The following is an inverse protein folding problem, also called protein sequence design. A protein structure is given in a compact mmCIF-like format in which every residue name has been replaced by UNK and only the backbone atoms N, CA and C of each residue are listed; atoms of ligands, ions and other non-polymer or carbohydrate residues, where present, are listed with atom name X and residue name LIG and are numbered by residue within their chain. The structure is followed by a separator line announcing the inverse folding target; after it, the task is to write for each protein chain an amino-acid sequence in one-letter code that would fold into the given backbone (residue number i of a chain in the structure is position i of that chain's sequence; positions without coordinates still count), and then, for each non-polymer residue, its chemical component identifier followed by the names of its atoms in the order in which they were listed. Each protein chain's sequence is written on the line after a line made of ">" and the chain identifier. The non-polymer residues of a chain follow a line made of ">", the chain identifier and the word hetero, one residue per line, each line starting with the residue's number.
data_IF_638614502867
#
_entry.id   IF_638614502867
#
_cell.length_a   1.000
_cell.length_b   1.000
_cell.length_c   1.000
_cell.angle_alpha   90.00
_cell.angle_beta   90.00
_cell.angle_gamma   90.00
#
_symmetry.space_group_name_H-M   'P 1'
#
loop_
_entity.id
_entity.type
_entity.pdbx_description
1 polymer ?
#
# COMPACT_ATOMS: atom_id res chain seq x y z
N UNK A 1 -9.82 40.10 -4.65
CA UNK A 1 -9.72 38.53 -5.30
C UNK A 1 -9.02 37.39 -4.83
N UNK A 2 -8.34 37.64 -3.70
CA UNK A 2 -7.59 36.84 -2.80
C UNK A 2 -8.31 35.86 -1.98
N UNK A 3 -9.90 36.53 -1.90
CA UNK A 3 -10.41 35.89 -0.43
C UNK A 3 -11.47 35.03 -1.30
N UNK A 4 -11.96 35.51 -2.80
CA UNK A 4 -13.04 34.33 -3.38
C UNK A 4 -12.58 33.33 -4.31
N UNK A 5 -11.08 33.40 -4.41
CA UNK A 5 -10.13 32.35 -4.98
C UNK A 5 -10.09 30.89 -4.12
N UNK A 6 -9.83 31.42 -2.37
CA UNK A 6 -10.00 30.32 -1.22
C UNK A 6 -11.20 29.81 -1.42
N UNK A 7 -12.46 30.74 -1.84
CA UNK A 7 -13.78 30.14 -1.45
C UNK A 7 -13.95 28.89 -2.40
N UNK A 8 -13.83 28.80 -3.40
CA UNK A 8 -13.68 28.38 -4.60
C UNK A 8 -12.41 26.92 -4.84
N UNK A 9 -11.49 26.91 -4.65
CA UNK A 9 -10.40 25.90 -4.58
C UNK A 9 -10.82 24.86 -3.80
N UNK A 10 -11.55 25.29 -2.32
CA UNK A 10 -11.91 23.58 -1.36
C UNK A 10 -12.75 22.98 -2.15
N UNK A 11 -14.05 23.32 -2.65
CA UNK A 11 -15.25 22.92 -2.65
C UNK A 11 -14.86 22.22 -4.55
N UNK A 12 -13.91 22.84 -5.20
CA UNK A 12 -13.44 22.25 -6.24
C UNK A 12 -12.67 20.89 -6.14
N UNK A 13 -11.96 21.20 -5.13
CA UNK A 13 -10.54 19.93 -4.61
C UNK A 13 -11.22 18.67 -4.24
N UNK A 14 -12.43 18.86 -3.15
CA UNK A 14 -13.45 18.02 -2.53
C UNK A 14 -14.15 17.23 -3.45
N UNK A 15 -14.70 18.27 -4.73
CA UNK A 15 -15.44 17.39 -5.40
C UNK A 15 -15.07 16.65 -6.61
N UNK A 16 -13.50 16.98 -6.71
CA UNK A 16 -12.99 16.04 -7.80
C UNK A 16 -12.42 15.05 -7.20
N UNK A 17 -12.19 14.99 -5.61
CA UNK A 17 -11.68 13.65 -5.03
C UNK A 17 -13.10 12.66 -4.90
N UNK A 18 -14.27 13.25 -4.83
CA UNK A 18 -14.84 12.56 -5.24
C UNK A 18 -15.62 11.84 -6.46
N UNK A 19 -15.41 12.85 -6.87
CA UNK A 19 -16.11 12.02 -8.51
C UNK A 19 -14.92 11.40 -9.09
N UNK A 20 -13.38 11.32 -8.65
CA UNK A 20 -12.20 10.55 -8.81
C UNK A 20 -12.77 9.15 -8.02
N UNK A 21 -12.83 8.97 -6.79
CA UNK A 21 -13.53 8.06 -6.18
C UNK A 21 -14.61 7.30 -6.70
N UNK A 22 -15.63 8.34 -7.39
CA UNK A 22 -16.85 7.67 -8.24
C UNK A 22 -16.61 6.92 -9.66
N UNK A 23 -15.58 7.64 -9.74
CA UNK A 23 -15.31 7.42 -11.63
C UNK A 23 -14.21 5.95 -11.07
N UNK A 24 -13.47 5.84 -9.77
CA UNK A 24 -12.86 4.52 -10.04
C UNK A 24 -13.86 3.38 -9.41
N UNK A 25 -14.80 3.98 -8.54
CA UNK A 25 -16.39 3.07 -8.43
C UNK A 25 -17.01 2.41 -9.78
N UNK A 26 -16.88 2.97 -10.70
CA UNK A 26 -18.00 2.67 -11.87
C UNK A 26 -16.68 1.66 -12.49
N UNK A 27 -15.50 1.74 -12.90
CA UNK A 27 -14.71 0.83 -13.25
C UNK A 27 -14.81 -0.92 -12.39
N UNK A 28 -15.44 -0.78 -11.58
CA UNK A 28 -16.20 -2.28 -11.16
C UNK A 28 -17.23 -2.64 -11.05
N UNK A 29 -17.15 -2.78 -12.85
CA UNK A 29 -18.14 -3.42 -13.35
C UNK A 29 -17.72 -4.78 -13.64
N UNK A 30 -18.32 -5.90 -13.47
CA UNK A 30 -17.78 -7.49 -13.90
C UNK A 30 -16.70 -7.68 -14.76
N UNK A 31 -15.33 -7.29 -14.73
CA UNK A 31 -14.48 -7.74 -15.54
C UNK A 31 -13.74 -9.34 -15.21
N UNK A 32 -13.51 -10.00 -16.16
CA UNK A 32 -13.27 -11.23 -16.63
C UNK A 32 -11.91 -11.56 -15.89
N UNK A 33 -11.53 -10.80 -15.01
CA UNK A 33 -9.70 -10.61 -14.69
C UNK A 33 -9.59 -11.88 -13.40
N UNK A 34 -10.94 -12.29 -12.82
CA UNK A 34 -11.36 -12.97 -11.75
C UNK A 34 -11.08 -14.57 -11.45
N UNK A 35 -11.26 -14.87 -13.06
CA UNK A 35 -11.37 -16.53 -13.48
C UNK A 35 -10.02 -16.90 -12.50
N UNK A 36 -8.74 -16.56 -12.81
CA UNK A 36 -7.91 -17.18 -12.67
C UNK A 36 -7.56 -17.64 -11.14
N UNK A 37 -7.94 -16.43 -9.86
CA UNK A 37 -8.70 -17.04 -8.61
C UNK A 37 -9.70 -17.72 -8.13
N UNK A 38 -10.68 -17.51 -9.18
CA UNK A 38 -11.95 -18.82 -9.29
C UNK A 38 -11.14 -20.24 -9.25
N UNK A 39 -11.21 -20.26 -10.21
CA UNK A 39 -10.20 -21.64 -10.80
C UNK A 39 -9.62 -22.41 -9.65
N UNK A 40 -8.57 -21.56 -9.25
CA UNK A 40 -7.96 -22.02 -7.41
C UNK A 40 -8.70 -22.11 -6.26
N UNK A 41 -9.38 -21.54 -6.48
CA UNK A 41 -9.94 -21.01 -4.87
C UNK A 41 -11.81 -21.73 -5.28
N UNK A 42 -12.14 -21.73 -6.24
CA UNK A 42 -13.42 -22.82 -6.65
C UNK A 42 -14.72 -22.29 -6.35
N UNK A 43 -14.71 -20.74 -5.32
CA UNK A 43 -15.78 -20.36 -4.64
C UNK A 43 -15.72 -18.91 -4.75
N UNK A 44 -16.04 -18.27 -5.99
CA UNK A 44 -16.42 -17.07 -6.05
C UNK A 44 -17.70 -16.82 -4.92
N UNK A 45 -17.26 -15.52 -4.51
CA UNK A 45 -18.38 -14.88 -3.21
C UNK A 45 -18.94 -16.16 -2.29
N UNK A 46 -18.14 -17.32 -2.22
CA UNK A 46 -18.72 -18.21 -0.88
C UNK A 46 -17.26 -18.20 -0.22
N UNK A 47 -17.29 -17.89 1.17
CA UNK A 47 -16.39 -18.09 1.99
C UNK A 47 -15.98 -19.41 2.56
N UNK A 48 -14.84 -20.32 2.32
CA UNK A 48 -14.57 -21.64 2.80
C UNK A 48 -13.71 -21.53 3.51
N UNK A 49 -13.14 -21.07 5.24
CA UNK A 49 -11.99 -21.03 5.55
C UNK A 49 -10.71 -21.70 5.12
N UNK A 50 -11.46 -23.28 4.46
CA UNK A 50 -10.51 -24.61 4.39
C UNK A 50 -10.00 -24.21 3.20
N UNK A 51 -10.35 -24.14 2.30
CA UNK A 51 -10.20 -24.08 1.31
C UNK A 51 -9.06 -22.71 0.48
N UNK A 52 -9.61 -21.31 1.34
CA UNK A 52 -8.94 -20.17 1.20
C UNK A 52 -7.38 -20.83 1.97
N UNK A 53 -7.49 -21.16 2.88
CA UNK A 53 -6.23 -21.70 3.73
C UNK A 53 -5.46 -22.75 2.42
N UNK A 54 -5.92 -23.34 2.18
CA UNK A 54 -5.57 -24.52 1.05
C UNK A 54 -5.06 -23.54 -0.12
N UNK A 55 -5.48 -22.69 -0.79
CA UNK A 55 -4.90 -21.75 -1.96
C UNK A 55 -4.07 -20.98 -1.39
N UNK A 56 -3.67 -20.31 -0.03
CA UNK A 56 -2.93 -19.45 0.43
C UNK A 56 -1.72 -20.30 0.53
N UNK A 57 -1.25 -22.08 1.13
CA UNK A 57 -0.66 -23.03 1.11
C UNK A 57 0.00 -23.30 -0.04
N UNK A 58 -0.59 -23.77 -1.07
CA UNK A 58 -0.62 -24.32 -2.75
C UNK A 58 0.01 -22.99 -3.09
N UNK A 59 -0.38 -21.63 -2.92
CA UNK A 59 0.25 -20.58 -3.46
C UNK A 59 1.70 -20.11 -2.73
N UNK A 60 1.73 -20.20 -1.92
CA UNK A 60 3.24 -20.99 -0.91
C UNK A 60 4.20 -21.25 -1.34
N UNK A 61 3.52 -22.33 -1.60
CA UNK A 61 4.33 -23.89 -1.74
C UNK A 61 5.22 -23.68 -3.52
N UNK A 62 4.29 -23.58 -3.89
CA UNK A 62 4.00 -23.91 -5.69
C UNK A 62 3.60 -22.72 -7.12
N UNK A 63 3.45 -21.30 -5.98
CA UNK A 63 3.37 -20.68 -7.45
C UNK A 63 3.33 -19.04 -6.80
N UNK A 64 3.11 -18.22 -5.72
CA UNK A 64 3.28 -16.93 -5.63
C UNK A 64 2.84 -16.50 -3.78
N UNK A 65 4.00 -16.60 -3.38
CA UNK A 65 4.54 -16.22 -1.92
C UNK A 65 3.96 -15.36 -1.15
N UNK A 66 3.73 -14.48 -2.25
CA UNK A 66 3.25 -12.68 -1.97
C UNK A 66 1.95 -12.74 -0.73
N UNK A 67 2.11 -11.95 0.10
CA UNK A 67 0.95 -11.80 0.80
C UNK A 67 0.00 -11.15 0.17
N UNK A 68 0.24 -10.19 -0.59
CA UNK A 68 -0.71 -9.55 -1.74
C UNK A 68 -2.03 -10.43 -2.16
N UNK A 69 -1.18 -11.88 -2.63
CA UNK A 69 -1.58 -13.18 -3.68
C UNK A 69 -2.96 -13.39 -2.24
N UNK A 70 -2.16 -13.92 -0.91
CA UNK A 70 -2.90 -14.72 0.10
C UNK A 70 -4.45 -13.67 -0.14
N UNK A 71 -3.70 -12.51 0.58
CA UNK A 71 -5.06 -11.60 0.58
C UNK A 71 -6.16 -11.73 -0.51
N UNK A 72 -5.14 -11.78 -1.57
CA UNK A 72 -6.81 -11.87 -2.74
C UNK A 72 -7.61 -13.04 -2.65
N UNK A 73 -7.07 -14.17 -2.36
CA UNK A 73 -7.93 -15.42 -2.28
C UNK A 73 -8.82 -15.40 -1.05
N UNK A 74 -8.99 -14.57 -0.28
CA UNK A 74 -10.12 -14.22 0.93
C UNK A 74 -11.12 -12.99 0.89
N UNK A 75 -10.35 -11.97 -0.29
CA UNK A 75 -10.91 -10.84 -0.73
C UNK A 75 -12.15 -11.82 -1.77
N UNK A 76 -11.44 -12.29 -2.88
CA UNK A 76 -12.13 -13.58 -3.62
C UNK A 76 -13.50 -14.18 -3.38
N UNK A 77 -13.27 -14.62 -1.75
CA UNK A 77 -14.20 -15.50 -1.38
C UNK A 77 -15.23 -14.40 -0.72
N UNK A 78 -15.22 -13.41 -0.55
CA UNK A 78 -15.73 -12.25 0.69
C UNK A 78 -17.12 -12.00 -0.61
N UNK A 79 -18.13 -11.52 -0.03
CA UNK A 79 -19.06 -10.77 -0.90
C UNK A 79 -18.28 -9.50 -2.13
N UNK A 80 -19.07 -9.55 -2.86
CA UNK A 80 -18.23 -8.42 -3.86
C UNK A 80 -18.47 -7.15 -3.48
N UNK A 81 -19.56 -6.97 -2.33
CA UNK A 81 -19.43 -5.55 -1.65
C UNK A 81 -18.50 -4.44 -1.26
N UNK A 82 -17.86 -5.88 -0.24
CA UNK A 82 -16.62 -5.64 0.16
C UNK A 82 -15.12 -5.10 -0.59
N UNK A 83 -15.07 -5.48 -1.43
CA UNK A 83 -14.00 -5.31 -2.65
C UNK A 83 -14.32 -3.69 -2.86
N UNK A 84 -15.80 -4.03 -3.48
CA UNK A 84 -16.35 -2.59 -4.34
C UNK A 84 -16.56 -1.34 -3.25
N UNK A 85 -16.38 -1.51 -2.09
CA UNK A 85 -16.22 -0.68 -1.56
C UNK A 85 -14.65 0.08 -0.76
N UNK A 86 -13.82 -1.30 -0.85
CA UNK A 86 -12.55 -0.75 0.38
C UNK A 86 -11.64 -0.61 -0.89
N UNK A 87 -11.86 -0.94 -2.20
CA UNK A 87 -10.90 -1.09 -2.98
C UNK A 87 -10.49 0.43 -3.44
N UNK A 88 -11.29 1.47 -3.47
CA UNK A 88 -11.36 2.88 -3.71
C UNK A 88 -11.09 3.60 -2.69
N UNK A 89 -11.14 2.71 -1.70
CA UNK A 89 -10.33 4.01 -0.07
C UNK A 89 -9.03 3.57 -0.18
N UNK A 90 -8.44 1.96 -0.58
CA UNK A 90 -7.13 1.79 -0.91
C UNK A 90 -6.68 2.80 -1.65
N UNK A 91 -7.25 2.93 -2.82
CA UNK A 91 -6.60 3.95 -4.24
C UNK A 91 -6.09 5.07 -3.93
N UNK A 92 -7.06 5.85 -3.14
CA UNK A 92 -7.29 7.33 -2.62
C UNK A 92 -6.02 7.13 -1.33
N UNK A 93 -6.23 6.02 -0.65
CA UNK A 93 -5.10 6.22 0.62
C UNK A 93 -3.66 6.24 0.00
N UNK A 94 -3.24 5.43 -0.84
CA UNK A 94 -2.36 5.44 -1.53
C UNK A 94 -1.75 6.40 -2.06
N UNK A 95 -2.76 6.95 -2.73
CA UNK A 95 -2.46 8.35 -3.37
C UNK A 95 -2.05 9.45 -2.42
N UNK A 96 -3.20 9.82 -1.49
CA UNK A 96 -2.73 10.01 -0.32
C UNK A 96 -1.16 9.81 0.48
N UNK A 97 -0.90 8.76 0.39
CA UNK A 97 0.51 8.17 1.19
C UNK A 97 1.56 8.52 -0.18
N UNK A 98 1.09 8.58 -1.00
CA UNK A 98 2.26 9.11 -1.73
C UNK A 98 2.71 10.11 -1.63
N UNK A 99 1.61 11.13 -1.69
CA UNK A 99 1.68 12.71 -1.65
C UNK A 99 2.55 13.52 -0.23
N UNK A 100 2.32 12.47 1.17
CA UNK A 100 2.98 12.67 2.39
C UNK A 100 4.11 12.03 2.01
N UNK A 101 4.18 11.25 1.55
CA UNK A 101 5.77 10.43 1.32
C UNK A 101 6.81 11.52 0.66
N UNK A 102 6.26 11.72 -0.44
CA UNK A 102 6.78 13.05 -1.36
C UNK A 102 6.98 14.50 -0.39
N UNK A 103 5.83 14.99 -0.09
CA UNK A 103 6.09 16.21 0.43
C UNK A 103 6.13 16.18 1.96
N UNK A 104 6.25 15.64 2.93
CA UNK A 104 6.49 15.46 4.27
C UNK A 104 4.94 15.63 5.55
N UNK A 105 3.42 16.15 4.45
CA UNK A 105 2.60 16.83 5.54
C UNK A 105 1.38 16.55 4.04
N UNK A 106 0.58 16.39 5.44
CA UNK A 106 -1.13 16.44 4.65
C UNK A 106 -1.42 17.37 3.73
N UNK A 107 -1.83 16.88 2.60
CA UNK A 107 -2.42 18.30 1.78
C UNK A 107 -3.76 18.79 2.67
N UNK A 108 -3.58 20.25 3.09
CA UNK A 108 -4.12 21.51 3.17
C UNK A 108 -4.85 21.78 2.16
N UNK A 109 -6.15 21.27 1.80
CA UNK A 109 -7.43 21.43 0.90
C UNK A 109 -7.95 22.95 1.11
N UNK A 110 -7.73 24.00 2.30
CA UNK A 110 -8.26 25.13 2.63
C UNK A 110 -7.25 26.41 2.01
N UNK A 111 -6.16 25.47 1.67
CA UNK A 111 -5.23 26.33 1.19
C UNK A 111 -4.97 26.00 -0.57
N UNK A 112 -4.94 26.92 -0.88
CA UNK A 112 -5.01 27.21 -2.87
C UNK A 112 -3.58 26.01 -2.99
N UNK A 113 -2.29 26.87 -2.94
CA UNK A 113 -1.45 25.89 -3.48
C UNK A 113 -1.98 24.36 -2.67
N UNK A 114 -2.18 23.88 -1.59
CA UNK A 114 -2.63 22.25 -1.34
C UNK A 114 -3.33 21.97 -2.02
N UNK A 115 -4.37 22.78 -2.40
CA UNK A 115 -5.66 22.15 -3.16
C UNK A 115 -5.08 21.39 -4.64
N UNK A 116 -4.47 22.41 -5.27
CA UNK A 116 -3.73 22.67 -6.36
C UNK A 116 -2.64 21.59 -6.34
N UNK A 117 -1.79 21.05 -5.58
CA UNK A 117 -0.55 20.11 -5.16
C UNK A 117 -1.66 18.70 -5.24
N UNK A 118 -2.42 18.24 -4.66
CA UNK A 118 -3.60 17.38 -4.54
C UNK A 118 -4.09 16.99 -5.55
N UNK A 119 -4.58 17.83 -6.61
CA UNK A 119 -5.09 17.90 -7.56
C UNK A 119 -4.71 17.19 -9.06
N UNK A 120 -2.85 17.66 -8.63
CA UNK A 120 -2.37 17.26 -9.19
C UNK A 120 -1.23 15.74 -9.04
N UNK A 121 -1.38 15.46 -7.74
CA UNK A 121 -1.29 14.15 -7.39
C UNK A 121 -2.36 13.03 -7.79
N UNK A 122 -4.08 13.47 -7.77
CA UNK A 122 -4.47 12.51 -8.21
C UNK A 122 -4.58 12.43 -9.81
N UNK A 123 -4.63 13.54 -10.53
CA UNK A 123 -4.21 13.95 -11.79
C UNK A 123 -3.06 12.93 -12.59
N UNK A 124 -2.05 13.13 -11.83
CA UNK A 124 -0.86 11.78 -12.25
C UNK A 124 -1.16 10.47 -12.01
N UNK A 125 -1.74 10.10 -11.10
CA UNK A 125 -2.01 9.12 -10.86
C UNK A 125 -3.13 8.79 -12.27
N UNK A 126 -4.46 9.10 -11.99
CA UNK A 126 -5.17 8.86 -13.30
C UNK A 126 -4.29 8.80 -15.00
N UNK A 127 -3.56 10.02 -14.92
CA UNK A 127 -2.40 9.86 -16.44
C UNK A 127 -1.68 8.66 -16.43
N UNK A 128 -1.21 7.90 -15.16
CA UNK A 128 -0.31 6.75 -14.96
C UNK A 128 -1.02 5.34 -16.08
N UNK A 129 -1.98 5.54 -17.15
CA UNK A 129 -2.22 4.81 -17.92
C UNK A 129 -2.98 3.47 -17.46
N UNK A 130 -3.19 2.46 -18.81
CA UNK A 130 -4.07 1.34 -18.29
C UNK A 130 -2.82 0.47 -17.56
N UNK A 131 -1.65 0.13 -17.25
CA UNK A 131 -0.74 -0.48 -16.26
C UNK A 131 -1.93 -0.49 -15.31
N UNK A 132 -2.00 1.10 -14.30
CA UNK A 132 -2.77 1.25 -13.24
C UNK A 132 -3.92 0.90 -13.23
N UNK A 133 -4.89 0.88 -14.86
CA UNK A 133 -6.23 0.60 -14.87
C UNK A 133 -6.47 -1.07 -14.55
N UNK A 134 -5.49 -1.66 -15.32
CA UNK A 134 -5.76 -2.91 -15.14
C UNK A 134 -5.31 -3.55 -13.30
N UNK A 135 -4.40 -3.12 -12.69
CA UNK A 135 -4.08 -3.22 -11.26
C UNK A 135 -5.02 -3.12 -10.48
N UNK A 136 -5.74 -1.83 -10.51
CA UNK A 136 -6.73 -1.00 -9.82
C UNK A 136 -7.82 -2.21 -10.27
N UNK A 137 -8.01 -2.49 -11.34
CA UNK A 137 -10.02 -3.52 -11.85
C UNK A 137 -9.30 -4.81 -11.01
N UNK A 138 -8.30 -5.09 -11.08
CA UNK A 138 -8.74 -6.78 -11.12
C UNK A 138 -8.38 -7.30 -9.60
N UNK A 139 -8.88 -7.76 -8.65
CA UNK A 139 -9.10 -8.26 -7.62
C UNK A 139 -7.53 -8.50 -7.00
N UNK A 140 -7.07 -9.48 -7.90
CA UNK A 140 -5.49 -9.97 -7.53
C UNK A 140 -4.55 -8.75 -7.63
N UNK A 141 -4.66 -8.27 -8.73
CA UNK A 141 -3.47 -6.86 -8.99
C UNK A 141 -3.77 -6.01 -8.07
N UNK A 142 -5.27 -5.70 -7.85
CA UNK A 142 -5.69 -4.52 -6.62
C UNK A 142 -4.89 -5.09 -5.07
N UNK A 143 -4.74 -6.24 -4.54
CA UNK A 143 -4.17 -6.76 -3.13
C UNK A 143 -2.72 -6.89 -3.51
N UNK A 144 -2.44 -7.20 -4.84
CA UNK A 144 -1.02 -7.36 -4.96
C UNK A 144 0.03 -5.69 -5.03
N UNK A 145 -1.05 -5.19 -5.37
CA UNK A 145 0.06 -3.78 -5.93
C UNK A 145 -0.52 -2.79 -5.41
N UNK A 146 -1.79 -2.37 -5.16
CA UNK A 146 -2.71 -1.51 -4.91
C UNK A 146 -2.88 -1.22 -2.92
N UNK A 147 -3.26 -2.05 -2.32
CA UNK A 147 -3.39 -2.37 -0.91
C UNK A 147 -1.82 -2.68 -0.23
N UNK A 148 -1.09 -3.24 -1.06
CA UNK A 148 0.58 -4.07 -0.41
C UNK A 148 0.94 -2.82 -0.81
N UNK A 149 0.96 -1.70 -1.64
CA UNK A 149 1.98 -0.54 -1.86
C UNK A 149 1.19 0.38 -1.03
N UNK A 150 -0.27 0.92 -0.47
CA UNK A 150 -0.55 1.44 0.23
C UNK A 150 0.23 1.41 1.69
N UNK A 151 0.07 0.24 1.97
CA UNK A 151 0.70 -0.77 3.12
C UNK A 151 2.23 0.05 3.03
N UNK A 152 2.91 -0.61 1.95
CA UNK A 152 4.13 -0.18 2.50
C UNK A 152 4.63 1.49 2.11
N UNK A 153 3.57 2.10 1.22
CA UNK A 153 3.55 3.68 1.47
C UNK A 153 3.77 4.29 2.94
N UNK A 154 2.42 3.59 3.97
CA UNK A 154 1.94 4.37 4.85
C UNK A 154 2.85 3.64 5.86
N UNK A 155 3.62 2.65 5.52
CA UNK A 155 4.54 2.49 6.55
C UNK A 155 6.23 3.41 6.41
N UNK A 156 6.80 3.45 5.25
CA UNK A 156 7.47 4.46 4.96
C UNK A 156 7.04 5.68 5.72
N UNK A 157 5.80 6.24 5.43
CA UNK A 157 5.22 7.19 5.78
C UNK A 157 5.86 7.87 7.46
N UNK A 158 6.01 6.68 8.20
CA UNK A 158 5.96 6.62 9.71
C UNK A 158 7.53 7.27 9.88
N UNK A 159 8.52 6.93 8.92
CA UNK A 159 9.93 7.04 9.01
C UNK A 159 9.66 8.68 8.43
N UNK A 160 9.34 9.10 7.30
CA UNK A 160 9.36 9.96 6.59
C UNK A 160 9.18 11.35 7.65
N UNK A 161 7.60 11.39 8.41
CA UNK A 161 7.26 12.30 9.48
C UNK A 161 8.16 12.03 10.27
N UNK A 162 8.75 11.24 10.96
CA UNK A 162 9.54 10.95 12.11
C UNK A 162 11.18 11.40 12.04
N UNK A 163 11.52 11.62 10.53
CA UNK A 163 13.17 11.57 10.48
C UNK A 163 13.38 13.16 11.10
N UNK A 164 14.54 12.92 11.69
CA UNK A 164 14.99 14.28 12.44
C UNK A 164 14.57 14.77 13.81
N UNK A 165 13.51 14.39 14.20
CA UNK A 165 13.00 14.44 15.12
C UNK A 165 13.11 13.76 16.71
N UNK A 166 13.85 14.30 17.73
CA UNK A 166 14.31 13.87 19.07
C UNK A 166 12.96 13.06 19.45
N UNK A 167 13.34 11.70 19.71
CA UNK A 167 11.96 11.02 20.15
C UNK A 167 12.41 10.44 21.73
N UNK A 168 11.98 11.36 22.27
CA UNK A 168 12.52 11.89 23.70
C UNK A 168 12.32 10.66 24.65
N UNK A 169 10.92 9.42 24.44
CA UNK A 169 10.08 8.45 25.26
C UNK A 169 10.57 6.95 24.45
N UNK A 170 11.56 6.14 25.45
CA UNK A 170 11.21 4.64 25.09
C UNK A 170 9.94 4.18 24.77
N UNK A 171 9.55 4.21 23.33
CA UNK A 171 8.14 3.69 22.46
C UNK A 171 8.21 2.80 22.42
N UNK A 172 8.65 1.63 23.38
CA UNK A 172 8.35 -0.03 23.15
C UNK A 172 7.05 0.00 22.10
N UNK A 173 6.18 0.95 22.50
CA UNK A 173 4.89 0.20 21.61
C UNK A 173 5.19 0.48 20.19
N UNK A 174 5.67 1.69 20.11
CA UNK A 174 6.26 2.05 18.27
C UNK A 174 6.88 0.69 17.55
N UNK A 175 7.65 0.70 18.39
CA UNK A 175 8.93 0.15 17.89
C UNK A 175 8.69 -1.46 17.51
N UNK A 176 7.71 -2.20 18.51
CA UNK A 176 6.91 -3.08 18.69
C UNK A 176 6.09 -3.36 17.01
N UNK A 177 5.02 -1.93 17.07
CA UNK A 177 3.97 -1.91 15.97
C UNK A 177 4.77 -1.37 14.17
N UNK A 178 6.30 -0.80 14.13
CA UNK A 178 7.19 -1.03 13.32
C UNK A 178 7.41 -2.27 12.87
N UNK A 179 7.73 -3.29 14.21
CA UNK A 179 8.78 -4.70 13.75
C UNK A 179 7.90 -5.04 12.94
N UNK A 180 5.89 -5.40 13.50
CA UNK A 180 5.49 -6.03 13.07
C UNK A 180 4.58 -5.79 11.60
N UNK A 181 4.68 -4.04 11.77
CA UNK A 181 4.08 -3.76 10.33
C UNK A 181 5.00 -3.85 9.20
N UNK A 182 6.52 -4.02 9.56
CA UNK A 182 7.73 -4.08 8.64
C UNK A 182 7.89 -5.63 8.05
N UNK A 183 7.28 -7.15 9.00
CA UNK A 183 7.09 -8.32 8.74
C UNK A 183 5.62 -8.53 7.55
N UNK A 184 5.03 -7.99 7.68
CA UNK A 184 3.75 -7.30 6.48
C UNK A 184 4.17 -7.11 5.48
N UNK A 185 4.63 -5.87 5.47
CA UNK A 185 5.57 -5.17 4.30
C UNK A 185 6.73 -6.12 3.46
N UNK A 186 7.31 -6.44 4.34
CA UNK A 186 8.57 -7.23 3.89
C UNK A 186 8.38 -8.50 2.71
N UNK A 187 6.59 -8.78 3.56
CA UNK A 187 6.16 -10.40 2.75
C UNK A 187 5.25 -10.43 1.65
N UNK A 188 4.76 -8.57 1.41
CA UNK A 188 4.14 -7.99 -0.05
C UNK A 188 4.58 -8.15 -1.06
N UNK A 189 5.99 -7.52 -1.31
CA UNK A 189 6.33 -7.92 -3.00
C UNK A 189 7.68 -8.12 -2.69
N UNK A 190 8.75 -8.70 -3.79
CA UNK A 190 10.12 -8.79 -3.81
C UNK A 190 10.47 -7.50 -4.17
N UNK A 191 10.46 -6.49 -4.74
CA UNK A 191 10.94 -5.66 -5.50
C UNK A 191 10.71 -4.40 -4.61
N UNK A 192 9.67 -4.23 -3.93
CA UNK A 192 9.02 -3.29 -2.54
C UNK A 192 9.84 -3.85 -1.83
N UNK A 193 10.32 -5.19 -1.02
CA UNK A 193 11.19 -5.32 0.07
C UNK A 193 12.59 -5.01 0.08
N UNK A 194 12.87 -5.57 -0.80
CA UNK A 194 14.56 -4.71 -1.61
C UNK A 194 14.77 -3.15 -1.75
N UNK A 195 13.70 -2.55 -2.20
CA UNK A 195 13.70 -1.13 -1.96
C UNK A 195 13.48 -0.64 -1.15
N UNK A 196 12.48 -1.48 0.26
CA UNK A 196 12.66 -0.96 1.32
C UNK A 196 14.20 -1.21 2.59
N UNK A 197 14.58 -2.32 1.97
CA UNK A 197 15.97 -2.78 2.62
C UNK A 197 16.75 -1.50 2.61
N UNK A 198 16.71 -1.42 0.92
CA UNK A 198 17.79 0.01 0.46
C UNK A 198 17.79 0.94 1.35
N UNK A 199 16.13 1.66 1.01
CA UNK A 199 16.10 2.52 1.69
C UNK A 199 16.54 2.96 3.43
N UNK A 200 16.35 1.48 4.51
CA UNK A 200 16.49 1.71 5.68
C UNK A 200 18.06 1.60 5.97
N UNK A 201 18.90 0.68 4.76
CA UNK A 201 20.23 1.00 4.61
C UNK A 201 20.95 2.90 4.55
N UNK A 202 20.31 3.32 3.93
CA UNK A 202 20.63 4.75 3.39
C UNK A 202 20.41 5.37 4.69
N UNK A 203 18.85 5.22 5.47
CA UNK A 203 18.72 5.71 6.32
C UNK A 203 20.01 5.70 7.51
N UNK A 204 20.18 4.81 7.74
CA UNK A 204 21.24 4.22 8.62
C UNK A 204 22.44 5.31 8.53
N UNK A 205 22.56 4.70 7.09
CA UNK A 205 24.10 5.88 6.78
C UNK A 205 23.93 6.91 6.94
N UNK A 206 23.13 8.03 6.01
CA UNK A 206 22.83 9.34 6.68
C UNK A 206 22.59 9.39 8.27
N UNK A 207 22.03 8.40 9.12
CA UNK A 207 21.96 8.85 10.65
C UNK A 207 23.50 8.99 10.69
N UNK A 208 24.58 7.88 10.48
CA UNK A 208 25.57 7.98 10.85
C UNK A 208 26.60 9.03 10.75
N UNK A 209 26.48 9.33 9.39
CA UNK A 209 27.09 10.55 8.55
C UNK A 209 26.68 12.15 9.24
N UNK A 210 25.65 11.92 10.23
CA UNK A 210 25.26 13.42 10.44
C UNK A 210 24.96 13.38 11.90
N UNK A 211 25.84 12.36 12.51
CA UNK A 211 25.85 12.15 14.13
C UNK A 211 24.88 12.10 14.78
N UNK A 212 24.01 11.83 13.75
CA UNK A 212 22.09 11.64 14.21
C UNK A 212 21.89 10.26 14.78
N UNK A 213 21.41 9.98 16.11
CA UNK A 213 21.47 8.23 16.75
C UNK A 213 20.17 8.16 15.88
N UNK A 214 20.05 7.14 15.33
CA UNK A 214 19.05 6.51 14.51
C UNK A 214 18.02 4.89 15.53
N UNK A 215 16.72 6.06 15.93
CA UNK A 215 16.11 5.40 16.83
C UNK A 215 15.80 4.01 16.90
N UNK A 216 15.33 3.45 17.99
CA UNK A 216 14.77 1.94 17.49
C UNK A 216 13.94 1.27 17.31
N UNK A 217 13.29 2.24 16.51
CA UNK A 217 12.13 1.78 15.72
C UNK A 217 12.38 2.01 14.14
N UNK A 218 13.66 2.56 14.09
CA UNK A 218 13.89 2.36 12.73
C UNK A 218 14.80 0.71 12.52
N UNK A 219 15.56 0.22 13.67
CA UNK A 219 16.05 -0.91 13.49
C UNK A 219 14.96 -1.91 13.55
N UNK A 220 13.73 -1.94 14.47
CA UNK A 220 12.91 -2.76 14.59
C UNK A 220 12.31 -2.59 13.19
N UNK A 221 11.91 -1.77 12.18
CA UNK A 221 11.25 -1.64 11.15
C UNK A 221 12.03 -2.42 10.30
N UNK A 222 13.10 -2.37 9.89
CA UNK A 222 14.27 -3.11 9.30
C UNK A 222 14.00 -4.42 9.87
N UNK A 223 14.37 -4.67 10.85
CA UNK A 223 14.33 -6.47 11.18
C UNK A 223 13.22 -6.61 10.79
N UNK A 224 11.84 -6.35 11.10
CA UNK A 224 10.62 -6.78 10.46
C UNK A 224 10.47 -6.77 8.95
N UNK A 225 11.10 -5.73 8.19
CA UNK A 225 10.72 -6.37 6.79
C UNK A 225 11.94 -7.12 6.18
N UNK A 226 13.33 -7.27 6.81
CA UNK A 226 14.06 -8.49 6.93
C UNK A 226 13.18 -10.16 6.57
N UNK A 227 13.13 -9.77 7.94
CA UNK A 227 11.85 -10.88 8.23
C UNK A 227 11.23 -11.44 7.46
N UNK A 228 9.82 -10.30 7.27
CA UNK A 228 9.04 -10.62 6.09
C UNK A 228 9.55 -10.89 4.69
N UNK A 229 10.66 -10.22 4.52
CA UNK A 229 11.45 -11.00 3.25
C UNK A 229 12.12 -12.20 2.95
N UNK A 230 12.53 -12.49 4.31
CA UNK A 230 12.94 -13.81 4.82
C UNK A 230 11.68 -15.05 4.34
N UNK A 231 10.60 -14.46 4.78
CA UNK A 231 9.40 -15.42 4.59
C UNK A 231 9.35 -16.15 3.42
N UNK A 232 9.06 -14.56 2.46
CA UNK A 232 8.96 -14.22 1.19
C UNK A 232 10.25 -15.06 -0.02
N UNK A 233 11.15 -14.67 0.65
CA UNK A 233 12.72 -15.41 -0.19
C UNK A 233 12.77 -17.04 -0.30
N UNK A 234 12.84 -17.54 0.94
CA UNK A 234 12.34 -18.56 1.62
C UNK A 234 11.42 -19.90 0.64
N UNK A 235 10.39 -18.86 -0.13
CA UNK A 235 9.18 -19.72 0.09
C UNK A 235 9.28 -20.49 -1.82
N UNK A 236 9.21 -21.47 -1.65
CA UNK A 236 9.42 -22.61 -3.01
C UNK A 236 8.33 -21.98 -3.68
N UNK A 237 7.23 -21.46 -3.64
CA UNK A 237 6.76 -21.31 -4.68
C UNK A 237 7.25 -20.05 -5.91
N UNK A 238 8.10 -18.96 -4.96
CA UNK A 238 8.82 -18.10 -5.78
C UNK A 238 9.63 -18.60 -6.85
N UNK A 239 10.36 -19.56 -6.43
CA UNK A 239 11.30 -20.17 -7.79
C UNK A 239 10.82 -21.20 -8.76
N UNK A 240 9.38 -21.80 -8.35
CA UNK A 240 8.53 -22.23 -9.49
C UNK A 240 7.79 -21.71 -10.43
N UNK A 241 8.67 -20.21 -10.74
CA UNK A 241 8.47 -19.53 -11.92
C UNK A 241 9.67 -18.92 -12.69
N UNK A 242 10.62 -19.40 -12.15
CA UNK A 242 12.02 -19.13 -12.76
C UNK A 242 12.37 -20.67 -13.87
#
# INVERSE_FOLDING_TARGET
>A
MLKLRRIFVFPIAVTFSVLFILYIISWFSPIAGDSFIHDRTGYLGQFHIRHVWKACVDSYLYWNPRLGEMAAFFITSAPRLVWTVLNPVFVLALVLGLYVLALGRMPNLRRECGAWTWLFALSMFVSAGVTVYYVCLTRAGSMNYVWTGCLIVWFMNIYRTRWGKRITSSRWGLSSGCLIYGIFCGACNEGATIGMVAAFCIMAAVGMFRDRRVGAYVWCGFAGVALGGLFLFAAPGLYSRL
#
